data_IF_268831298741
#
_entry.id   IF_268831298741
#
_cell.length_a   1.000
_cell.length_b   1.000
_cell.length_c   1.000
_cell.angle_alpha   90.00
_cell.angle_beta   90.00
_cell.angle_gamma   90.00
#
_symmetry.space_group_name_H-M   'P 1'
#
loop_
_entity.id
_entity.type
_entity.pdbx_description
1 polymer ?
#
# COMPACT_ATOMS: atom_id res chain seq x y z
N UNK A 1 7.94 -11.66 22.17
CA UNK A 1 7.64 -11.04 21.25
C UNK A 1 7.46 -9.54 21.61
N UNK A 2 7.01 -8.35 22.17
CA UNK A 2 6.64 -6.93 22.32
C UNK A 2 6.23 -6.79 21.10
N UNK A 3 5.52 -5.82 20.65
CA UNK A 3 4.68 -5.11 19.72
C UNK A 3 5.58 -4.29 19.16
N UNK A 4 7.01 -3.82 19.95
CA UNK A 4 7.85 -2.95 19.52
C UNK A 4 9.12 -3.47 18.18
N UNK A 5 9.11 -5.08 18.56
CA UNK A 5 10.16 -5.76 17.65
C UNK A 5 9.55 -5.94 16.56
N UNK A 6 7.96 -6.53 16.32
CA UNK A 6 6.92 -6.88 15.30
C UNK A 6 7.04 -5.31 14.27
N UNK A 7 7.20 -4.13 14.26
CA UNK A 7 6.98 -3.34 13.43
C UNK A 7 8.78 -3.46 12.22
N UNK A 8 9.63 -2.75 13.27
CA UNK A 8 11.53 -3.29 12.40
C UNK A 8 11.21 -4.30 11.83
N UNK A 9 11.22 -5.41 12.71
CA UNK A 9 11.25 -6.83 11.67
C UNK A 9 10.30 -6.72 10.28
N UNK A 10 8.99 -6.20 10.68
CA UNK A 10 8.13 -6.24 9.20
C UNK A 10 8.87 -5.49 8.25
N UNK A 11 9.40 -4.17 8.52
CA UNK A 11 9.56 -3.09 7.88
C UNK A 11 11.23 -3.83 7.11
N UNK A 12 11.94 -4.47 7.88
CA UNK A 12 13.50 -5.36 7.70
C UNK A 12 13.02 -6.08 6.18
N UNK A 13 11.93 -7.15 6.91
CA UNK A 13 11.48 -7.98 5.95
C UNK A 13 11.20 -7.33 4.28
N UNK A 14 10.36 -6.41 4.86
CA UNK A 14 9.67 -5.43 3.23
C UNK A 14 11.05 -4.56 2.78
N UNK A 15 12.13 -4.06 3.33
CA UNK A 15 12.92 -3.92 2.45
C UNK A 15 13.82 -4.99 1.81
N UNK A 16 14.04 -6.03 2.52
CA UNK A 16 14.64 -7.39 2.08
C UNK A 16 14.08 -7.79 0.84
N UNK A 17 12.75 -8.03 0.96
CA UNK A 17 11.71 -8.75 -0.26
C UNK A 17 11.57 -7.45 -1.50
N UNK A 18 11.31 -5.99 -1.58
CA UNK A 18 11.70 -5.17 -1.98
C UNK A 18 12.99 -4.83 -2.74
N UNK A 19 14.31 -4.96 -2.19
CA UNK A 19 15.85 -4.92 -3.02
C UNK A 19 15.85 -6.13 -3.64
N UNK A 20 15.22 -7.50 -3.38
CA UNK A 20 15.52 -8.78 -3.93
C UNK A 20 14.75 -9.29 -5.18
N UNK A 21 13.62 -8.48 -5.03
CA UNK A 21 12.61 -8.69 -6.42
C UNK A 21 13.26 -7.91 -7.56
N UNK A 22 13.48 -6.37 -6.98
CA UNK A 22 14.14 -5.52 -8.08
C UNK A 22 14.57 -6.22 -9.24
N UNK A 23 16.04 -6.65 -9.13
CA UNK A 23 16.23 -7.65 -10.26
C UNK A 23 15.74 -8.31 -11.66
N UNK A 24 14.59 -9.27 -10.68
CA UNK A 24 13.58 -10.36 -10.71
C UNK A 24 12.42 -9.00 -11.94
N UNK A 25 12.13 -8.71 -11.26
CA UNK A 25 11.15 -7.37 -12.14
C UNK A 25 11.58 -6.94 -13.52
N UNK A 26 13.22 -6.17 -12.73
CA UNK A 26 13.67 -6.21 -14.33
C UNK A 26 14.17 -6.81 -15.04
N UNK A 27 14.31 -7.68 -15.06
CA UNK A 27 14.64 -9.08 -16.15
C UNK A 27 13.14 -9.61 -16.43
N UNK A 28 12.45 -9.54 -15.67
CA UNK A 28 10.21 -9.51 -16.58
C UNK A 28 10.25 -8.82 -17.00
N UNK A 29 10.43 -7.53 -16.63
CA UNK A 29 9.96 -6.16 -17.97
C UNK A 29 10.58 -6.44 -19.05
N UNK A 30 11.82 -6.59 -19.25
CA UNK A 30 12.41 -6.34 -20.32
C UNK A 30 11.75 -7.54 -21.23
N UNK A 31 11.94 -8.93 -20.62
CA UNK A 31 11.21 -10.45 -21.31
C UNK A 31 9.76 -10.05 -22.43
N UNK A 32 8.69 -9.00 -20.97
CA UNK A 32 7.40 -8.34 -21.60
C UNK A 32 7.02 -7.42 -22.71
N UNK A 33 8.56 -6.24 -22.82
CA UNK A 33 8.55 -5.30 -23.08
C UNK A 33 7.97 -4.04 -22.80
N UNK A 34 7.80 -3.98 -21.15
CA UNK A 34 7.21 -2.94 -20.06
C UNK A 34 8.63 -2.31 -20.28
N UNK A 35 9.28 -1.93 -21.15
CA UNK A 35 9.99 -0.42 -21.35
C UNK A 35 9.55 0.74 -21.73
N UNK A 36 9.79 1.98 -21.01
CA UNK A 36 9.79 3.17 -21.83
C UNK A 36 11.32 3.32 -22.68
N UNK A 37 10.48 3.74 -24.07
CA UNK A 37 10.94 3.88 -25.58
C UNK A 37 11.39 5.22 -25.83
N UNK A 38 12.50 5.72 -25.48
CA UNK A 38 13.09 6.87 -25.40
C UNK A 38 12.64 7.71 -27.12
N UNK A 39 12.61 6.80 -28.02
CA UNK A 39 12.36 7.14 -29.18
C UNK A 39 10.76 7.66 -29.99
N UNK A 40 9.52 7.67 -29.04
CA UNK A 40 8.26 8.35 -29.01
C UNK A 40 8.17 9.71 -28.95
N UNK A 41 9.28 10.76 -28.64
CA UNK A 41 8.87 12.05 -28.28
C UNK A 41 10.38 12.95 -28.48
N UNK A 42 10.41 13.60 -29.42
CA UNK A 42 11.42 14.89 -29.47
C UNK A 42 11.83 15.42 -28.59
N UNK A 43 11.75 15.45 -27.69
CA UNK A 43 12.27 15.67 -26.21
C UNK A 43 12.45 15.26 -25.19
N UNK A 44 12.91 13.70 -25.03
CA UNK A 44 13.77 12.75 -24.06
C UNK A 44 15.02 13.11 -24.17
N UNK A 45 15.77 13.63 -23.83
CA UNK A 45 17.53 13.61 -23.55
C UNK A 45 18.04 12.30 -22.79
N UNK A 46 17.36 11.00 -22.90
CA UNK A 46 18.10 9.62 -22.48
C UNK A 46 18.03 8.71 -23.52
N UNK A 47 19.36 8.17 -23.43
CA UNK A 47 19.88 7.33 -24.79
C UNK A 47 19.68 5.87 -24.09
N UNK A 48 19.34 5.50 -23.01
CA UNK A 48 18.91 3.59 -22.68
C UNK A 48 17.30 3.90 -21.99
N UNK A 49 16.76 2.51 -22.51
CA UNK A 49 15.81 2.15 -22.57
C UNK A 49 15.50 1.58 -20.57
N UNK A 50 14.62 2.62 -20.36
CA UNK A 50 14.21 2.10 -18.10
C UNK A 50 12.71 1.15 -18.81
N UNK A 51 13.05 0.32 -17.73
CA UNK A 51 11.74 -0.64 -17.60
C UNK A 51 11.42 -0.23 -16.51
N UNK A 52 10.03 -0.53 -17.24
CA UNK A 52 8.97 0.14 -15.47
C UNK A 52 8.73 -1.32 -15.21
N UNK A 53 8.46 -1.03 -13.73
CA UNK A 53 8.57 -2.17 -12.90
C UNK A 53 9.04 -2.02 -11.33
N UNK A 54 9.70 -0.60 -11.09
CA UNK A 54 10.38 -0.53 -9.75
C UNK A 54 8.94 -0.66 -8.82
N UNK A 55 7.52 0.07 -9.21
CA UNK A 55 6.91 0.23 -8.52
C UNK A 55 6.24 -1.42 -8.23
N UNK A 56 6.52 -2.72 -8.99
CA UNK A 56 5.74 -4.03 -8.30
C UNK A 56 7.12 -4.58 -7.41
N UNK A 57 7.78 -3.80 -7.34
CA UNK A 57 9.11 -4.43 -6.21
C UNK A 57 8.87 -3.46 -5.02
N UNK A 58 8.08 -2.35 -4.57
CA UNK A 58 7.58 -1.79 -3.62
C UNK A 58 6.10 -2.59 -2.75
N UNK A 59 5.46 -2.36 -4.63
CA UNK A 59 4.13 -3.50 -3.48
C UNK A 59 4.24 -4.81 -3.31
N UNK A 60 5.32 -5.65 -3.92
CA UNK A 60 5.50 -6.84 -3.01
C UNK A 60 5.89 -6.86 -1.82
N UNK A 61 7.01 -5.55 -1.29
CA UNK A 61 7.90 -5.55 -0.29
C UNK A 61 6.44 -5.08 1.00
N UNK A 62 5.45 -4.60 0.20
CA UNK A 62 4.21 -4.23 1.26
C UNK A 62 3.08 -5.55 1.46
N UNK A 63 2.92 -5.85 0.33
CA UNK A 63 1.71 -6.96 0.25
C UNK A 63 2.75 -8.14 1.02
N UNK A 64 3.70 -8.21 0.92
CA UNK A 64 3.95 -9.95 1.42
C UNK A 64 4.03 -10.08 3.06
N UNK A 65 4.96 -8.48 3.35
CA UNK A 65 4.72 -9.13 4.66
C UNK A 65 3.67 -8.83 5.58
N UNK A 66 2.73 -7.85 4.62
CA UNK A 66 1.12 -7.37 5.59
C UNK A 66 0.17 -8.81 5.26
N UNK A 67 0.58 -9.29 4.54
CA UNK A 67 -0.28 -10.68 4.32
C UNK A 67 0.00 -11.86 5.37
N UNK A 68 1.41 -11.84 5.26
CA UNK A 68 1.86 -12.79 6.64
C UNK A 68 1.79 -12.20 7.86
N UNK A 69 1.77 -11.08 8.05
CA UNK A 69 1.07 -10.16 9.34
C UNK A 69 -0.26 -10.97 9.65
N UNK A 70 -1.21 -10.75 8.56
CA UNK A 70 -2.57 -11.00 8.73
C UNK A 70 -2.87 -12.51 8.88
N UNK A 71 -1.40 -13.46 7.90
CA UNK A 71 -2.24 -14.76 8.30
C UNK A 71 -1.43 -15.31 9.73
N UNK A 72 -0.46 -14.65 9.98
CA UNK A 72 -0.22 -15.24 11.42
C UNK A 72 -1.17 -14.50 12.90
N UNK A 73 -2.17 -13.53 12.32
CA UNK A 73 -3.04 -12.95 13.60
C UNK A 73 -4.27 -13.53 13.66
N UNK A 74 -4.58 -13.86 12.27
CA UNK A 74 -5.78 -15.04 11.77
C UNK A 74 -5.54 -16.81 12.59
N UNK A 75 -4.40 -17.21 11.82
CA UNK A 75 -4.41 -18.41 12.08
C UNK A 75 -2.94 -18.91 13.36
N UNK A 76 -2.10 -18.06 13.64
CA UNK A 76 -0.47 -18.99 14.66
C UNK A 76 -1.31 -18.27 15.56
N UNK A 77 -1.25 -17.18 16.02
CA UNK A 77 -2.13 -16.51 17.08
C UNK A 77 -2.44 -16.98 18.18
N UNK A 78 -4.18 -18.11 17.57
CA UNK A 78 -4.82 -18.21 18.63
C UNK A 78 -4.16 -19.69 19.03
N UNK A 79 -3.52 -20.46 18.64
CA UNK A 79 -2.67 -21.78 19.03
C UNK A 79 -1.57 -21.55 20.10
N UNK A 80 -0.70 -20.05 19.75
CA UNK A 80 0.45 -19.83 20.77
C UNK A 80 -0.08 -19.14 22.35
N UNK A 81 -1.79 -19.17 22.52
CA UNK A 81 -2.16 -18.35 23.64
C UNK A 81 -3.12 -19.66 24.40
N UNK A 82 -3.17 -20.80 23.81
CA UNK A 82 -4.22 -21.66 24.06
C UNK A 82 -4.09 -22.90 24.01
N UNK A 83 -3.61 -24.04 25.48
CA UNK A 83 -3.30 -25.40 25.56
C UNK A 83 -4.61 -25.89 25.79
N UNK A 84 -5.45 -26.79 24.73
CA UNK A 84 -7.02 -27.07 25.08
C UNK A 84 -7.90 -25.71 26.02
N UNK A 85 -8.24 -26.17 26.65
CA UNK A 85 -9.06 -24.98 27.74
C UNK A 85 -8.62 -23.82 28.10
N UNK A 86 -6.70 -23.82 28.43
CA UNK A 86 -6.36 -23.33 29.36
C UNK A 86 -5.18 -21.81 28.32
N UNK A 87 -5.84 -20.84 29.03
CA UNK A 87 -5.05 -19.80 28.65
C UNK A 87 -3.56 -19.69 28.74
N UNK A 88 -2.86 -20.16 27.97
CA UNK A 88 -1.08 -19.95 28.40
C UNK A 88 0.17 -18.88 28.57
N UNK A 89 -0.34 -17.64 28.73
CA UNK A 89 0.35 -16.24 28.83
C UNK A 89 -0.62 -15.48 29.34
N UNK A 90 -0.20 -14.74 30.90
CA UNK A 90 -1.13 -13.70 31.95
C UNK A 90 -0.59 -12.55 30.61
N UNK A 91 0.14 -12.83 30.02
CA UNK A 91 0.90 -11.22 29.11
C UNK A 91 0.04 -11.01 28.14
N UNK A 92 -0.83 -12.11 27.41
CA UNK A 92 -0.96 -11.23 26.34
C UNK A 92 -2.56 -10.58 26.12
N UNK A 93 -3.14 -10.50 27.50
CA UNK A 93 -3.89 -9.16 27.05
C UNK A 93 -3.10 -7.76 26.95
N UNK A 94 -1.93 -7.16 27.34
CA UNK A 94 -0.88 -6.43 27.49
C UNK A 94 -0.23 -6.53 25.56
N UNK A 95 -0.36 -7.49 24.79
CA UNK A 95 0.44 -8.14 23.90
C UNK A 95 -0.57 -7.69 22.42
N UNK A 96 -1.84 -8.26 23.07
CA UNK A 96 -2.31 -8.45 21.72
C UNK A 96 -4.04 -9.01 22.04
N UNK A 97 -5.17 -7.84 21.56
CA UNK A 97 -6.53 -7.24 21.11
C UNK A 97 -7.11 -8.67 21.20
N UNK A 98 -8.46 -8.67 21.53
CA UNK A 98 -9.34 -10.14 21.45
C UNK A 98 -9.66 -10.30 19.65
N UNK A 99 -10.03 -11.46 19.41
CA UNK A 99 -10.23 -11.24 18.18
C UNK A 99 -12.26 -11.87 18.01
N UNK A 100 -12.35 -10.69 18.78
CA UNK A 100 -14.15 -10.96 19.25
C UNK A 100 -14.37 -9.89 18.40
N UNK A 101 -16.29 -10.10 17.56
CA UNK A 101 -16.69 -9.31 16.54
C UNK A 101 -16.90 -8.05 17.10
N UNK A 102 -16.74 -7.29 16.37
CA UNK A 102 -16.55 -5.50 16.72
C UNK A 102 -15.26 -5.47 17.40
N UNK A 103 -14.36 -5.91 17.97
CA UNK A 103 -13.37 -5.74 18.61
C UNK A 103 -12.15 -4.53 17.60
N UNK A 104 -11.59 -3.82 18.72
CA UNK A 104 -10.49 -2.62 17.99
C UNK A 104 -9.78 -3.48 16.86
N UNK A 105 -9.13 -4.54 17.56
CA UNK A 105 -8.27 -5.46 16.12
C UNK A 105 -9.08 -5.76 14.85
N UNK A 106 -10.62 -6.40 15.17
CA UNK A 106 -11.09 -6.63 13.78
C UNK A 106 -11.33 -5.71 13.23
N UNK A 107 -11.61 -4.09 13.63
CA UNK A 107 -11.83 -3.19 13.02
C UNK A 107 -10.59 -2.63 12.82
N UNK A 108 -9.13 -2.45 12.91
CA UNK A 108 -7.74 -2.25 12.38
C UNK A 108 -7.68 -3.30 11.47
N UNK A 109 -8.04 -4.52 11.48
CA UNK A 109 -7.07 -5.44 10.64
C UNK A 109 -8.07 -4.77 9.22
N UNK A 110 -9.43 -4.60 9.41
CA UNK A 110 -10.06 -4.58 8.21
C UNK A 110 -9.88 -3.45 7.43
N UNK A 111 -9.21 -2.16 8.15
CA UNK A 111 -9.22 -1.14 7.69
C UNK A 111 -7.82 -1.09 7.24
N UNK A 112 -6.75 -1.88 7.41
CA UNK A 112 -5.96 -2.42 7.01
C UNK A 112 -5.89 -3.08 6.00
N UNK A 113 -6.59 -4.17 5.68
CA UNK A 113 -7.26 -4.72 4.29
C UNK A 113 -8.14 -4.39 3.34
N UNK A 114 -8.78 -2.63 3.65
CA UNK A 114 -9.55 -1.85 2.66
C UNK A 114 -8.09 -1.02 1.95
N UNK A 115 -7.36 -0.48 2.89
CA UNK A 115 -6.23 0.39 2.35
C UNK A 115 -5.34 -0.43 1.49
N UNK A 116 -4.85 -2.03 2.01
CA UNK A 116 -4.06 -2.40 0.96
C UNK A 116 -4.97 -2.95 -0.49
N UNK A 117 -6.48 -3.16 -0.78
CA UNK A 117 -6.84 -3.17 -1.60
C UNK A 117 -7.00 -1.77 -2.60
N UNK A 118 -7.61 -0.69 -1.78
CA UNK A 118 -7.47 0.70 -2.56
C UNK A 118 -5.74 1.16 -2.66
N UNK A 119 -4.60 0.71 -2.49
CA UNK A 119 -3.42 1.04 -2.76
C UNK A 119 -3.36 0.08 -4.25
N UNK A 120 -3.81 -1.24 -4.24
CA UNK A 120 -3.18 -2.58 -5.23
C UNK A 120 -4.35 -1.53 -6.58
N UNK A 121 -5.42 -1.16 -5.79
CA UNK A 121 -6.52 -0.16 -7.21
C UNK A 121 -5.36 0.62 -7.86
N UNK A 122 -4.72 1.57 -6.94
CA UNK A 122 -4.46 3.09 -7.64
C UNK A 122 -3.33 2.27 -8.21
N UNK A 123 -2.57 1.34 -7.78
CA UNK A 123 -1.21 1.04 -8.29
C UNK A 123 -1.28 0.23 -9.74
N UNK A 124 -2.54 -0.83 -9.74
CA UNK A 124 -2.82 -0.99 -10.72
C UNK A 124 -3.23 0.10 -11.98
N UNK A 125 -4.11 0.69 -11.63
CA UNK A 125 -3.93 2.17 -12.53
C UNK A 125 -2.85 2.49 -12.79
N UNK A 126 -2.15 3.01 -12.18
CA UNK A 126 -0.26 3.66 -12.39
C UNK A 126 -0.08 2.50 -13.43
N UNK A 127 0.34 1.27 -13.06
CA UNK A 127 0.54 -0.09 -13.87
C UNK A 127 -0.24 0.23 -15.29
N UNK A 128 -1.47 0.23 -15.70
CA UNK A 128 -2.51 0.23 -16.80
C UNK A 128 -2.11 2.08 -17.59
N UNK A 129 -2.17 2.69 -17.10
CA UNK A 129 -1.73 4.03 -17.09
C UNK A 129 -0.27 4.25 -17.98
N UNK A 130 0.93 3.46 -17.48
CA UNK A 130 1.97 3.24 -18.38
C UNK A 130 1.92 2.08 -19.58
N UNK A 131 1.19 1.49 -19.84
CA UNK A 131 0.98 0.49 -20.47
C UNK A 131 -0.05 1.13 -21.47
N UNK A 132 -1.28 1.71 -21.31
CA UNK A 132 -2.28 2.45 -22.33
C UNK A 132 -2.44 3.85 -22.61
N UNK A 133 -1.22 4.39 -22.04
CA UNK A 133 -1.72 5.96 -22.09
C UNK A 133 -3.19 6.59 -21.60
N UNK A 134 -3.66 6.57 -20.43
CA UNK A 134 -4.97 6.57 -19.98
C UNK A 134 -5.21 8.22 -20.18
N UNK A 135 -6.11 8.92 -20.06
CA UNK A 135 -6.27 10.62 -20.27
C UNK A 135 -6.38 10.74 -19.03
N UNK A 136 -5.97 12.07 -18.70
CA UNK A 136 -6.20 12.45 -17.17
C UNK A 136 -7.28 11.93 -16.71
N UNK A 137 -8.41 12.66 -17.19
CA UNK A 137 -9.70 12.26 -16.76
C UNK A 137 -10.20 11.19 -15.98
N UNK A 138 -9.65 10.18 -16.74
CA UNK A 138 -10.01 8.60 -16.63
C UNK A 138 -9.21 8.32 -15.19
N UNK A 139 -7.80 8.69 -15.02
CA UNK A 139 -7.36 8.45 -13.87
C UNK A 139 -7.70 8.98 -12.83
N UNK A 140 -8.33 10.50 -12.73
CA UNK A 140 -9.00 11.17 -11.94
C UNK A 140 -9.93 10.61 -11.75
N UNK A 141 -10.95 10.40 -12.50
CA UNK A 141 -12.20 9.24 -12.10
C UNK A 141 -12.22 7.78 -11.50
N UNK A 142 -11.20 7.28 -11.60
CA UNK A 142 -10.70 6.19 -10.77
C UNK A 142 -10.09 6.51 -9.72
N UNK A 143 -9.19 7.28 -9.50
CA UNK A 143 -8.52 7.94 -8.01
C UNK A 143 -9.90 8.50 -7.40
N UNK A 144 -10.95 8.76 -7.78
CA UNK A 144 -11.91 9.96 -7.00
C UNK A 144 -12.66 9.12 -6.67
N UNK A 145 -13.01 7.69 -7.07
CA UNK A 145 -13.89 6.74 -7.21
C UNK A 145 -13.30 5.75 -5.64
N UNK A 146 -12.42 5.44 -5.98
CA UNK A 146 -11.16 4.82 -5.30
C UNK A 146 -11.52 5.18 -3.38
N UNK A 147 -10.84 6.69 -3.60
CA UNK A 147 -10.55 7.57 -2.40
C UNK A 147 -12.13 7.69 -1.70
N UNK A 148 -13.22 7.60 -2.77
CA UNK A 148 -14.72 7.86 -1.89
C UNK A 148 -15.00 6.53 -1.40
N UNK A 149 -14.80 5.38 -2.08
CA UNK A 149 -15.31 4.13 -1.63
C UNK A 149 -14.56 4.11 0.00
N UNK A 150 -13.03 4.49 -0.27
CA UNK A 150 -12.55 3.95 1.27
C UNK A 150 -12.50 5.30 2.02
N UNK A 151 -13.14 6.58 1.85
CA UNK A 151 -13.37 7.30 3.22
C UNK A 151 -15.20 7.48 3.32
N UNK A 152 -15.52 6.49 2.52
CA UNK A 152 -16.88 6.10 2.94
C UNK A 152 -16.58 5.06 3.81
N UNK A 153 -16.48 3.79 3.32
CA UNK A 153 -16.10 2.21 3.91
C UNK A 153 -15.65 2.75 5.39
N UNK A 154 -14.57 3.18 5.67
CA UNK A 154 -13.29 3.50 6.74
C UNK A 154 -13.29 5.04 7.43
N UNK A 155 -14.06 4.87 8.66
CA UNK A 155 -14.05 6.18 9.53
C UNK A 155 -12.20 6.62 9.45
N UNK A 156 -11.24 5.82 10.05
CA UNK A 156 -9.46 6.15 9.92
C UNK A 156 -9.36 7.03 8.98
N UNK A 157 -10.16 7.35 7.58
CA UNK A 157 -9.84 8.04 6.41
C UNK A 157 -10.57 8.94 5.75
N UNK A 158 -11.70 9.17 7.45
CA UNK A 158 -12.86 10.64 7.56
C UNK A 158 -12.63 11.61 8.24
N UNK A 159 -11.44 12.15 8.80
CA UNK A 159 -11.54 13.09 9.98
C UNK A 159 -12.54 13.90 9.96
N UNK A 160 -12.90 13.64 11.34
CA UNK A 160 -14.50 14.82 11.91
C UNK A 160 -13.93 16.00 12.03
N UNK A 161 -13.38 17.09 11.05
CA UNK A 161 -12.97 17.90 11.02
C UNK A 161 -13.81 19.20 11.03
N UNK A 162 -15.14 18.83 10.25
CA UNK A 162 -15.66 20.46 10.82
C UNK A 162 -17.55 19.56 10.84
N UNK A 163 -17.18 18.61 11.58
CA UNK A 163 -18.64 17.46 12.29
C UNK A 163 -20.02 17.63 10.71
N UNK A 164 -19.44 17.78 9.86
CA UNK A 164 -20.52 17.32 8.77
C UNK A 164 -19.52 16.07 7.80
N UNK A 165 -20.55 15.15 8.03
CA UNK A 165 -19.97 13.86 7.37
C UNK A 165 -19.77 13.94 5.80
N UNK A 166 -20.48 14.76 4.78
CA UNK A 166 -20.28 15.18 3.71
C UNK A 166 -19.28 15.58 3.40
N UNK A 167 -18.93 17.13 4.03
CA UNK A 167 -17.91 17.73 4.10
C UNK A 167 -16.32 17.33 4.60
N UNK A 168 -15.96 16.55 5.28
CA UNK A 168 -15.08 15.97 5.75
C UNK A 168 -14.63 14.77 5.06
N UNK A 169 -15.98 14.11 4.18
CA UNK A 169 -15.50 13.40 3.27
C UNK A 169 -15.13 13.99 2.02
N UNK A 170 -15.93 15.08 1.14
CA UNK A 170 -15.03 15.73 0.54
C UNK A 170 -13.42 16.25 0.19
N UNK A 171 -13.33 16.92 1.31
CA UNK A 171 -12.06 17.11 1.93
C UNK A 171 -11.17 16.04 1.97
N UNK A 172 -11.71 14.65 2.39
CA UNK A 172 -10.81 13.32 2.76
C UNK A 172 -10.17 13.00 1.20
N UNK A 173 -11.27 13.40 0.29
CA UNK A 173 -11.45 12.33 -1.19
C UNK A 173 -9.92 13.71 -2.08
N UNK A 174 -10.45 14.48 -1.96
CA UNK A 174 -9.51 15.76 -2.44
C UNK A 174 -8.02 15.75 -1.49
N UNK A 175 -8.01 15.44 -0.59
CA UNK A 175 -6.66 15.36 0.07
C UNK A 175 -5.91 13.51 -0.79
N UNK A 176 -6.29 12.65 -0.67
CA UNK A 176 -5.86 11.45 -1.10
C UNK A 176 -5.76 11.50 -2.47
N UNK A 177 -6.83 12.02 -3.58
CA UNK A 177 -6.44 12.42 -4.51
C UNK A 177 -5.22 13.20 -4.84
N UNK A 178 -5.14 14.64 -4.42
CA UNK A 178 -4.23 15.35 -4.13
C UNK A 178 -2.58 14.77 -3.64
N UNK A 179 -2.70 14.27 -2.86
CA UNK A 179 -1.55 13.24 -2.44
C UNK A 179 -0.56 12.82 -3.29
N UNK A 180 -1.99 11.73 -4.24
CA UNK A 180 -1.51 10.59 -4.98
C UNK A 180 -1.00 11.41 -6.16
N UNK A 181 -1.26 12.51 -6.61
CA UNK A 181 -1.19 12.81 -7.89
C UNK A 181 0.52 14.09 -7.77
N UNK A 182 0.83 14.66 -6.46
CA UNK A 182 1.86 15.02 -5.78
C UNK A 182 2.50 14.06 -5.78
N UNK A 183 3.07 13.01 -5.10
CA UNK A 183 3.78 11.55 -5.22
C UNK A 183 4.02 11.72 -6.63
N UNK A 184 2.96 11.41 -7.65
CA UNK A 184 3.39 11.16 -9.04
C UNK A 184 4.27 11.81 -9.96
N UNK A 185 4.24 13.47 -9.67
CA UNK A 185 4.91 14.50 -10.03
C UNK A 185 6.18 14.46 -9.59
N UNK A 186 6.35 14.10 -8.41
CA UNK A 186 7.69 13.60 -7.62
C UNK A 186 8.58 13.17 -8.14
N UNK A 187 8.34 12.00 -8.64
CA UNK A 187 8.74 10.90 -8.95
C UNK A 187 9.50 11.05 -10.41
N UNK A 188 9.38 12.16 -11.13
CA UNK A 188 10.34 12.53 -12.05
C UNK A 188 11.48 13.14 -11.62
N UNK A 189 11.75 12.83 -10.72
CA UNK A 189 13.44 13.05 -10.32
C UNK A 189 13.94 12.09 -9.43
N UNK A 190 14.95 11.89 -9.95
CA UNK A 190 16.04 10.61 -9.44
C UNK A 190 16.17 10.34 -8.07
N UNK A 191 15.05 9.26 -7.40
CA UNK A 191 15.09 8.95 -5.66
C UNK A 191 14.55 9.84 -4.89
N UNK A 192 13.79 10.75 -5.08
CA UNK A 192 12.84 12.47 -4.28
C UNK A 192 11.60 11.08 -3.97
N UNK A 193 11.10 10.52 -4.68
CA UNK A 193 9.46 10.38 -4.50
C UNK A 193 9.69 8.89 -3.12
N UNK A 194 10.97 8.17 -3.32
CA UNK A 194 11.71 7.20 -2.49
C UNK A 194 11.54 8.02 -1.03
N UNK A 195 12.55 8.90 -1.13
CA UNK A 195 13.46 9.84 0.18
C UNK A 195 12.22 10.76 0.55
N UNK A 196 11.16 11.26 0.35
CA UNK A 196 9.75 11.68 1.02
C UNK A 196 9.20 10.53 0.98
N UNK A 197 9.02 8.85 0.88
CA UNK A 197 7.74 8.10 1.14
C UNK A 197 8.43 7.33 2.45
N UNK A 198 9.66 8.01 2.84
CA UNK A 198 10.40 6.98 3.55
C UNK A 198 10.50 7.95 4.91
N UNK A 199 10.11 9.28 4.82
CA UNK A 199 9.67 10.03 6.26
C UNK A 199 8.90 10.30 6.11
#
# INVERSE_FOLDING_TARGET
>A
MTMTFLFPLLAIVALVISSFSVPLVRRLALRLGLVDDPEAGTYKTHAQVTPYGGGISIVLGVLLPSVGALWWILEVRPYLLWEGDQFLSPWSQETLFPLAPLSPTILQLSQTVALLLAALAVFALGLADDWRRLSAGVRLAIQVGVAGVLAWSVPGFRPALTGSSGVDMTIAVIWLVSLTNAFNFLDNMNGLSAGVGAI
#
